data_IF_329066386145
#
_entry.id   IF_329066386145
#
_cell.length_a   1.000
_cell.length_b   1.000
_cell.length_c   1.000
_cell.angle_alpha   90.00
_cell.angle_beta   90.00
_cell.angle_gamma   90.00
#
_symmetry.space_group_name_H-M   'P 1'
#
loop_
_entity.id
_entity.type
_entity.pdbx_description
1 polymer ?
#
# COMPACT_ATOMS: atom_id res chain seq x y z
N UNK A 1 -5.02 24.15 -9.03
CA UNK A 1 -5.96 23.09 -8.64
C UNK A 1 -7.11 22.79 -7.68
N UNK A 2 -8.22 21.78 -8.57
CA UNK A 2 -9.43 22.06 -7.75
C UNK A 2 -9.74 21.16 -6.84
N UNK A 3 -10.70 20.70 -5.97
CA UNK A 3 -10.78 19.21 -4.88
C UNK A 3 -12.24 19.53 -5.22
N UNK A 4 -12.08 18.55 -6.66
CA UNK A 4 -13.06 17.61 -7.11
C UNK A 4 -14.29 17.12 -6.06
N UNK A 5 -13.32 16.25 -5.18
CA UNK A 5 -13.99 15.58 -3.70
C UNK A 5 -14.64 16.80 -2.79
N UNK A 6 -13.88 17.74 -2.45
CA UNK A 6 -14.57 18.72 -1.27
C UNK A 6 -15.64 19.28 -2.07
N UNK A 7 -15.79 19.39 -3.32
CA UNK A 7 -16.48 20.61 -3.99
C UNK A 7 -18.15 19.43 -4.52
N UNK A 8 -17.76 18.14 -4.70
CA UNK A 8 -18.49 17.33 -5.27
C UNK A 8 -18.71 17.36 -6.90
N UNK A 9 -18.40 17.30 -6.97
CA UNK A 9 -18.30 17.61 -8.61
C UNK A 9 -17.73 16.33 -9.53
N UNK A 10 -17.00 15.40 -8.80
CA UNK A 10 -16.59 13.93 -8.84
C UNK A 10 -18.20 13.00 -9.31
N UNK A 11 -17.68 12.26 -9.88
CA UNK A 11 -18.81 11.23 -10.64
C UNK A 11 -18.44 9.92 -9.97
N UNK A 12 -17.48 9.59 -8.62
CA UNK A 12 -17.55 8.54 -8.06
C UNK A 12 -19.32 8.21 -7.26
N UNK A 13 -19.19 6.53 -8.12
CA UNK A 13 -20.46 5.94 -7.36
C UNK A 13 -20.65 5.85 -5.68
N UNK A 14 -21.54 5.35 -5.35
CA UNK A 14 -21.97 5.31 -4.09
C UNK A 14 -20.99 4.43 -3.14
N UNK A 15 -20.96 3.53 -3.80
CA UNK A 15 -19.82 2.55 -3.36
C UNK A 15 -18.10 2.70 -3.63
N UNK A 16 -17.70 3.74 -4.06
CA UNK A 16 -16.55 4.16 -4.10
C UNK A 16 -16.44 5.67 -3.19
N UNK A 17 -15.00 5.92 -2.85
CA UNK A 17 -14.51 6.67 -2.23
C UNK A 17 -13.93 7.47 -3.42
N UNK A 18 -14.11 8.80 -3.63
CA UNK A 18 -13.73 10.01 -4.30
C UNK A 18 -12.11 10.41 -3.44
N UNK A 19 -11.20 10.19 -4.24
CA UNK A 19 -9.40 10.79 -4.06
C UNK A 19 -9.23 11.89 -4.69
N UNK A 20 -9.34 12.81 -4.34
CA UNK A 20 -8.47 14.10 -5.37
C UNK A 20 -6.57 13.74 -5.19
N UNK A 21 -7.11 14.10 -6.26
CA UNK A 21 -5.23 13.81 -6.88
C UNK A 21 -4.79 15.43 -7.60
N UNK A 22 -3.55 15.68 -8.15
CA UNK A 22 -3.03 16.84 -8.66
C UNK A 22 -3.84 17.07 -10.28
N UNK A 23 -4.70 17.89 -10.39
CA UNK A 23 -5.50 17.65 -11.64
C UNK A 23 -6.56 17.22 -12.24
N UNK A 24 -6.94 16.32 -11.34
CA UNK A 24 -7.87 15.30 -11.63
C UNK A 24 -8.26 14.75 -10.28
N UNK A 25 -9.81 13.65 -10.32
CA UNK A 25 -9.46 12.86 -9.17
C UNK A 25 -9.50 11.39 -9.38
N UNK A 26 -9.87 10.46 -8.30
CA UNK A 26 -10.00 8.84 -8.33
C UNK A 26 -11.04 8.64 -7.60
N UNK A 27 -11.59 7.75 -8.50
CA UNK A 27 -12.78 6.43 -7.72
C UNK A 27 -12.42 5.82 -7.07
N UNK A 28 -12.06 5.51 -5.95
CA UNK A 28 -11.66 4.06 -5.51
C UNK A 28 -12.60 3.73 -4.73
N UNK A 29 -12.76 1.93 -4.75
CA UNK A 29 -13.53 1.02 -4.29
C UNK A 29 -12.66 -0.09 -3.07
N UNK A 30 -13.18 0.07 -1.75
CA UNK A 30 -12.23 -0.20 -0.84
C UNK A 30 -13.50 -1.62 -0.36
N UNK A 31 -13.36 -2.76 -0.51
CA UNK A 31 -14.32 -4.24 -0.47
C UNK A 31 -12.85 -5.18 0.43
N UNK A 32 -13.07 -5.53 1.76
CA UNK A 32 -12.75 -6.24 2.35
C UNK A 32 -12.77 -8.00 1.67
N UNK A 33 -11.54 -8.59 1.17
CA UNK A 33 -11.85 -10.22 1.00
C UNK A 33 -12.31 -10.64 1.72
N UNK A 34 -13.12 -11.67 1.16
CA UNK A 34 -13.62 -12.77 1.81
C UNK A 34 -12.72 -12.97 3.17
N UNK A 35 -13.56 -13.43 4.49
CA UNK A 35 -13.01 -13.81 5.98
C UNK A 35 -12.00 -12.56 6.63
N UNK A 36 -12.46 -11.51 6.17
CA UNK A 36 -11.96 -10.10 6.48
C UNK A 36 -13.27 -9.37 7.00
N UNK A 37 -13.44 -8.40 8.11
CA UNK A 37 -14.41 -7.47 8.47
C UNK A 37 -13.41 -6.20 8.21
N UNK A 38 -14.12 -5.26 8.07
CA UNK A 38 -13.78 -3.55 7.74
C UNK A 38 -13.87 -3.35 8.77
N UNK A 39 -12.38 -2.64 9.44
CA UNK A 39 -12.62 -1.53 10.76
C UNK A 39 -12.10 -0.69 10.53
N UNK A 40 -12.05 0.04 9.50
CA UNK A 40 -12.09 1.78 8.86
C UNK A 40 -12.38 1.31 7.25
N UNK A 41 -12.08 2.55 7.40
CA UNK A 41 -12.60 2.81 5.36
C UNK A 41 -10.82 2.24 4.76
N UNK A 42 -10.01 2.18 5.69
CA UNK A 42 -8.58 1.68 4.51
C UNK A 42 -7.88 0.93 5.24
N UNK A 43 -8.96 -0.17 6.45
CA UNK A 43 -8.32 -1.24 7.12
C UNK A 43 -9.43 -2.52 6.85
N UNK A 44 -8.70 -3.95 6.78
CA UNK A 44 -9.60 -4.73 7.14
C UNK A 44 -8.77 -5.76 8.11
N UNK A 45 -9.30 -6.67 8.94
CA UNK A 45 -8.84 -7.55 10.07
C UNK A 45 -9.59 -8.43 9.71
N UNK A 46 -8.34 -9.69 9.62
CA UNK A 46 -9.19 -11.28 9.88
C UNK A 46 -9.90 -11.44 10.72
N UNK A 47 -11.27 -12.21 10.45
CA UNK A 47 -12.06 -12.67 11.17
C UNK A 47 -11.27 -13.93 12.03
N UNK A 48 -11.22 -14.62 11.11
CA UNK A 48 -10.45 -16.23 12.07
C UNK A 48 -9.22 -17.14 10.56
N UNK A 49 -9.04 -17.64 11.27
CA UNK A 49 -8.36 -19.11 10.78
C UNK A 49 -8.04 -20.09 11.72
N UNK A 50 -8.32 -21.41 10.78
CA UNK A 50 -8.22 -22.30 11.51
C UNK A 50 -7.03 -23.11 12.15
N UNK A 51 -5.91 -23.22 11.12
CA UNK A 51 -4.61 -23.69 11.93
C UNK A 51 -3.81 -22.78 11.77
N UNK A 52 -2.92 -23.12 12.78
CA UNK A 52 -1.15 -22.05 12.70
C UNK A 52 -0.16 -21.50 10.92
N UNK A 53 -0.57 -23.16 10.45
CA UNK A 53 0.04 -22.14 9.32
C UNK A 53 -0.99 -21.24 8.24
N UNK A 54 -2.28 -21.40 7.90
CA UNK A 54 -3.15 -20.27 7.92
C UNK A 54 -3.05 -19.26 8.35
N UNK A 55 -3.19 -19.70 9.48
CA UNK A 55 -2.78 -17.83 10.24
C UNK A 55 -1.56 -16.66 10.03
N UNK A 56 -0.62 -17.86 9.71
CA UNK A 56 0.88 -17.34 9.29
C UNK A 56 0.78 -17.07 7.64
N UNK A 57 0.25 -17.31 6.37
CA UNK A 57 0.59 -17.41 5.07
C UNK A 57 -0.42 -16.28 4.56
N UNK A 58 -1.96 -16.18 5.62
CA UNK A 58 -3.19 -15.07 5.41
C UNK A 58 -2.38 -13.68 6.32
N UNK A 59 -2.88 -12.75 5.90
CA UNK A 59 -2.45 -11.26 6.81
C UNK A 59 -3.11 -11.49 7.49
N UNK A 60 -2.64 -10.82 8.72
CA UNK A 60 -3.95 -10.70 10.13
C UNK A 60 -4.81 -9.15 9.58
N UNK A 61 -3.87 -8.47 9.02
CA UNK A 61 -4.27 -7.02 8.76
C UNK A 61 -4.11 -6.48 7.13
N UNK A 62 -5.15 -6.36 6.50
CA UNK A 62 -4.73 -5.62 5.25
C UNK A 62 -5.18 -3.94 5.20
N UNK A 63 -4.19 -3.27 5.13
CA UNK A 63 -4.35 -1.92 4.76
C UNK A 63 -3.88 -1.12 3.53
N UNK A 64 -5.12 0.09 2.95
CA UNK A 64 -4.74 0.37 1.82
C UNK A 64 -3.91 1.72 2.31
N UNK A 65 -3.36 2.10 1.36
CA UNK A 65 -2.65 3.66 1.08
C UNK A 65 -2.67 4.52 0.11
N UNK A 66 -2.61 5.40 -0.52
CA UNK A 66 -2.72 6.22 -1.29
C UNK A 66 -1.72 6.87 -1.31
N UNK A 67 -0.72 6.97 -2.34
CA UNK A 67 0.51 8.24 -2.77
C UNK A 67 0.73 9.03 -3.42
N UNK A 68 1.03 10.11 -3.68
CA UNK A 68 0.61 10.81 -5.14
C UNK A 68 1.75 11.16 -5.03
N UNK A 69 2.64 11.43 -6.49
CA UNK A 69 3.72 11.46 -6.97
C UNK A 69 3.60 12.43 -8.18
N UNK A 70 4.59 13.15 -8.64
CA UNK A 70 4.35 13.84 -9.71
C UNK A 70 4.96 12.90 -11.12
N UNK A 71 5.14 12.97 -12.30
CA UNK A 71 6.78 12.45 -13.56
C UNK A 71 8.05 12.82 -13.11
N UNK A 72 8.71 12.44 -13.36
CA UNK A 72 10.12 13.02 -13.49
C UNK A 72 10.97 12.90 -11.52
N UNK A 73 10.23 12.27 -11.12
CA UNK A 73 11.11 11.19 -9.84
C UNK A 73 12.07 11.04 -10.24
N UNK A 74 13.10 11.83 -9.36
CA UNK A 74 14.96 11.20 -9.33
C UNK A 74 14.95 9.84 -8.62
N UNK A 75 15.29 8.78 -9.58
CA UNK A 75 15.48 7.34 -8.65
C UNK A 75 16.77 6.92 -8.30
N UNK A 76 17.03 6.14 -7.69
CA UNK A 76 16.16 5.78 -6.81
C UNK A 76 15.32 6.85 -5.39
N UNK A 77 13.82 6.23 -5.25
CA UNK A 77 13.56 7.12 -4.44
C UNK A 77 12.47 6.47 -3.61
N UNK A 78 12.70 6.81 -2.31
CA UNK A 78 12.12 6.08 -1.02
C UNK A 78 10.19 6.30 -1.69
N UNK A 79 9.34 5.70 -1.75
CA UNK A 79 8.39 5.79 -1.63
C UNK A 79 7.02 6.05 -0.23
N UNK A 80 7.54 4.81 0.19
CA UNK A 80 6.93 3.63 1.56
C UNK A 80 8.15 3.26 2.40
N UNK A 81 7.65 3.53 3.51
CA UNK A 81 8.59 3.12 4.79
C UNK A 81 7.31 2.10 5.54
N UNK A 82 7.81 0.89 5.82
CA UNK A 82 6.79 -0.17 6.68
C UNK A 82 8.18 -0.60 7.68
N UNK A 83 6.97 -0.93 8.71
CA UNK A 83 7.94 -1.65 10.14
C UNK A 83 6.88 -1.92 11.09
N UNK A 84 6.89 -2.51 12.03
CA UNK A 84 6.03 -2.50 13.38
C UNK A 84 6.19 -0.89 14.12
N UNK A 85 4.73 -1.34 14.81
CA UNK A 85 4.55 -0.53 15.88
C UNK A 85 3.65 -0.47 17.48
N UNK A 86 4.25 -0.50 18.35
CA UNK A 86 6.26 -0.39 18.59
C UNK A 86 7.00 -1.37 18.09
N UNK A 87 8.12 -1.43 17.28
CA UNK A 87 9.45 -1.89 17.39
C UNK A 87 10.32 -2.45 18.46
N UNK A 88 10.25 -3.96 18.65
CA UNK A 88 10.88 -4.11 20.18
C UNK A 88 12.34 -5.12 19.34
N UNK A 89 13.24 -5.32 20.49
CA UNK A 89 14.14 -6.28 20.09
C UNK A 89 14.27 -7.34 19.73
N UNK A 90 14.74 -7.58 18.54
CA UNK A 90 14.79 -9.31 18.04
C UNK A 90 13.90 -9.08 17.05
N UNK A 91 13.22 -8.09 16.24
CA UNK A 91 11.84 -8.00 15.33
C UNK A 91 12.54 -8.37 14.48
N UNK A 92 12.14 -9.05 13.52
CA UNK A 92 12.67 -8.92 12.30
C UNK A 92 11.76 -8.97 11.25
N UNK A 93 12.02 -8.37 9.48
CA UNK A 93 10.78 -8.26 8.67
C UNK A 93 11.54 -8.81 7.21
N UNK A 94 10.39 -9.49 6.72
CA UNK A 94 10.72 -9.50 5.53
C UNK A 94 9.37 -9.19 4.46
N UNK A 95 9.82 -7.98 3.27
CA UNK A 95 9.05 -7.44 2.38
C UNK A 95 9.18 -8.59 1.05
N UNK A 96 8.01 -8.36 0.60
CA UNK A 96 8.20 -9.10 -1.08
C UNK A 96 6.49 -8.52 -1.24
N UNK A 97 6.69 -7.60 -2.84
CA UNK A 97 5.64 -7.28 -3.48
C UNK A 97 5.08 -8.12 -4.56
N UNK A 98 3.95 -8.48 -4.18
CA UNK A 98 3.05 -9.59 -4.67
C UNK A 98 2.48 -9.79 -5.93
N UNK A 99 2.19 -8.24 -6.13
CA UNK A 99 1.17 -7.64 -7.29
C UNK A 99 1.48 -6.59 -7.91
N UNK A 100 1.56 -5.99 -8.95
CA UNK A 100 1.11 -4.40 -9.27
C UNK A 100 2.20 -4.27 -9.73
N UNK A 101 3.63 -4.66 -10.06
CA UNK A 101 4.82 -4.38 -10.38
C UNK A 101 5.59 -5.48 -12.08
N UNK A 102 4.51 -5.47 -12.31
CA UNK A 102 4.94 -6.51 -13.58
C UNK A 102 5.87 -5.97 -14.90
N UNK A 103 5.99 -3.92 -14.94
CA UNK A 103 6.98 -3.73 -15.03
C UNK A 103 8.47 -3.66 -14.43
N UNK A 104 8.79 -3.91 -13.25
CA UNK A 104 9.39 -3.76 -12.14
C UNK A 104 9.96 -2.55 -12.12
N UNK A 105 9.14 -1.06 -12.11
CA UNK A 105 9.37 0.10 -11.61
C UNK A 105 9.83 0.26 -9.76
N UNK A 106 9.00 -0.79 -9.27
CA UNK A 106 9.20 -0.94 -7.69
C UNK A 106 10.29 -1.80 -7.54
N UNK A 107 10.73 -1.54 -6.08
CA UNK A 107 11.47 -2.84 -5.30
C UNK A 107 11.75 -2.37 -3.76
N UNK A 108 12.05 -2.95 -3.12
CA UNK A 108 12.05 -3.54 -1.78
C UNK A 108 13.03 -3.41 -1.20
N UNK A 109 13.54 -2.76 -0.02
CA UNK A 109 14.66 -3.06 0.75
C UNK A 109 14.52 -3.21 2.11
N UNK A 110 15.70 -3.66 2.76
CA UNK A 110 15.49 -3.71 4.62
C UNK A 110 16.16 -2.17 4.98
N UNK A 111 15.99 -1.44 5.60
CA UNK A 111 16.91 -0.31 6.07
C UNK A 111 17.60 -0.91 7.66
N UNK A 112 16.85 -1.63 8.43
CA UNK A 112 17.57 -2.61 9.37
C UNK A 112 16.72 -3.72 9.58
N UNK A 113 16.30 -4.09 10.51
CA UNK A 113 15.90 -5.59 10.74
C UNK A 113 14.67 -5.64 10.76
N UNK A 114 13.86 -4.01 11.58
CA UNK A 114 12.78 -4.35 11.59
C UNK A 114 11.83 -3.18 10.84
N UNK A 115 12.63 -2.47 9.82
CA UNK A 115 12.26 -1.45 9.26
C UNK A 115 12.93 -1.30 7.63
N UNK A 116 11.70 -1.54 6.75
CA UNK A 116 11.74 -1.87 5.42
C UNK A 116 10.93 -0.37 4.62
N UNK A 117 11.46 -0.15 3.09
CA UNK A 117 11.08 0.61 1.94
C UNK A 117 10.53 0.01 0.98
N UNK A 118 9.37 0.28 0.51
CA UNK A 118 9.61 0.39 -1.20
C UNK A 118 10.23 1.34 -1.50
N UNK A 119 10.83 1.29 -3.04
CA UNK A 119 11.34 2.43 -3.43
C UNK A 119 10.89 2.54 -5.06
N UNK A 120 11.25 3.51 -5.58
CA UNK A 120 11.06 3.85 -7.15
C UNK A 120 12.30 3.20 -7.65
N UNK A 121 12.19 2.19 -8.50
CA UNK A 121 13.83 2.09 -8.94
C UNK A 121 13.71 2.20 -10.68
N UNK A 122 12.82 2.64 -11.16
CA UNK A 122 12.49 2.93 -12.69
C UNK A 122 12.08 4.06 -12.73
N UNK A 123 12.55 5.75 -13.33
CA UNK A 123 11.56 6.43 -13.80
C UNK A 123 10.24 6.76 -14.44
N UNK A 124 9.08 6.67 -14.12
CA UNK A 124 7.97 6.77 -14.48
C UNK A 124 7.96 8.08 -15.69
N UNK A 125 8.09 7.94 -17.17
CA UNK A 125 7.85 8.97 -17.67
C UNK A 125 6.66 9.64 -17.68
N UNK A 126 5.97 8.60 -18.00
CA UNK A 126 4.30 9.64 -18.19
C UNK A 126 3.28 9.05 -17.03
N UNK A 127 2.35 9.90 -17.08
CA UNK A 127 1.57 9.73 -15.60
C UNK A 127 0.73 8.53 -15.95
N UNK A 128 0.65 7.88 -14.94
CA UNK A 128 0.66 6.04 -14.84
C UNK A 128 0.14 5.93 -13.05
N UNK A 129 -0.75 4.78 -13.04
CA UNK A 129 -1.33 4.68 -11.56
C UNK A 129 -0.84 3.25 -11.38
N UNK A 130 -0.61 2.76 -10.13
CA UNK A 130 -0.22 1.39 -9.42
C UNK A 130 -1.07 1.30 -8.50
N UNK A 131 -1.39 -0.74 -8.45
CA UNK A 131 -1.86 -0.72 -7.25
C UNK A 131 -0.86 -1.85 -6.77
N UNK A 132 -0.02 -1.83 -5.80
CA UNK A 132 1.28 -2.57 -5.06
C UNK A 132 0.30 -3.56 -4.37
N UNK A 133 0.35 -5.04 -4.48
CA UNK A 133 0.63 -6.13 -3.20
C UNK A 133 1.58 -5.88 -2.17
N UNK A 134 2.04 -5.35 -1.77
CA UNK A 134 3.12 -5.24 -0.22
C UNK A 134 2.95 -6.13 0.47
N UNK A 135 3.68 -6.90 0.56
CA UNK A 135 3.29 -8.28 2.29
C UNK A 135 4.67 -8.04 2.99
N UNK A 136 4.35 -7.59 4.07
CA UNK A 136 5.51 -8.05 5.27
C UNK A 136 5.11 -8.97 6.53
N UNK A 137 6.05 -9.80 6.02
CA UNK A 137 6.01 -11.00 7.30
C UNK A 137 7.27 -9.98 8.04
N UNK A 138 6.47 -10.39 10.02
CA UNK A 138 6.86 -10.08 11.34
C UNK A 138 7.46 -10.84 11.68
N UNK A 139 8.51 -11.62 11.93
CA UNK A 139 9.36 -12.25 13.00
C UNK A 139 9.41 -11.86 14.26
N UNK A 140 8.49 -12.11 15.09
CA UNK A 140 8.37 -11.59 16.52
C UNK A 140 8.44 -13.23 17.78
N UNK A 141 9.17 -13.16 18.33
CA UNK A 141 9.22 -14.17 19.49
C UNK A 141 8.97 -15.31 19.17
N UNK A 142 9.89 -16.03 18.22
CA UNK A 142 9.50 -17.05 17.27
C UNK A 142 8.02 -17.01 16.55
N UNK A 143 7.26 -16.02 16.43
CA UNK A 143 6.07 -16.34 15.71
C UNK A 143 6.16 -15.73 14.43
N UNK A 144 5.78 -16.00 13.05
CA UNK A 144 5.21 -15.17 12.18
C UNK A 144 3.62 -14.34 11.58
N UNK A 145 4.02 -13.25 11.96
CA UNK A 145 2.80 -12.50 11.46
C UNK A 145 2.51 -11.84 10.33
N UNK A 146 1.65 -12.09 9.01
CA UNK A 146 1.56 -11.61 8.02
C UNK A 146 0.98 -10.12 7.96
N UNK A 147 1.31 -9.10 7.23
CA UNK A 147 0.39 -7.76 6.61
C UNK A 147 0.16 -7.85 5.60
N UNK A 148 -0.61 -7.00 4.78
CA UNK A 148 -0.51 -7.13 3.40
C UNK A 148 -1.02 -5.43 3.78
N UNK A 149 0.26 -4.70 2.73
CA UNK A 149 -0.31 -3.07 1.88
C UNK A 149 -0.90 -3.29 0.81
N UNK A 150 -1.82 -2.42 0.49
CA UNK A 150 -2.35 -2.27 -0.53
C UNK A 150 -2.16 -1.06 -1.25
N UNK A 151 -0.93 -0.43 -2.11
CA UNK A 151 -0.60 0.80 -2.13
C UNK A 151 -1.12 0.92 -3.56
N UNK A 152 -2.03 2.10 -3.42
CA UNK A 152 -2.60 2.93 -4.54
C UNK A 152 -1.16 4.59 -4.76
N UNK A 153 -0.44 4.20 -5.78
CA UNK A 153 0.33 4.88 -6.25
C UNK A 153 -0.11 5.99 -7.64
N UNK A 154 -0.51 7.19 -7.26
CA UNK A 154 -0.72 8.00 -8.38
C UNK A 154 0.38 8.70 -8.97
N UNK A 155 0.56 8.38 -9.97
CA UNK A 155 1.96 9.31 -10.57
C UNK A 155 1.43 10.71 -12.25
N UNK A 156 0.93 11.53 -11.17
CA UNK A 156 0.21 12.71 -12.12
C UNK A 156 1.44 13.49 -13.31
N UNK A 157 0.70 13.60 -14.14
CA UNK A 157 1.66 14.82 -15.41
C UNK A 157 2.13 16.08 -14.06
N UNK A 158 3.58 16.25 -14.60
CA UNK A 158 3.98 17.85 -13.54
C UNK A 158 3.50 18.76 -13.82
N UNK A 159 2.99 19.54 -13.00
CA UNK A 159 2.37 20.83 -13.24
C UNK A 159 3.55 22.05 -13.51
N UNK A 160 3.19 22.36 -14.56
CA UNK A 160 4.28 23.49 -15.08
C UNK A 160 3.26 25.05 -14.46
#
# INVERSE_FOLDING_TARGET
DIDECAIGTHNCSAAETCYNIQGSFRCLSFECPSNYRKVSDMRCERINCFNYLECQNTPVRITYYQLNFQTNIVVPAHIFRIGPSPAYAGDNIILTINKGNEENYFSTRRLNSYTGIVYLQRQVKEPKDFLLDVEMKLWRQGTYTTFLAKIYIFITAHAY
#
